data_IF_657595314342
#
_entry.id   IF_657595314342
#
_cell.length_a   1.000
_cell.length_b   1.000
_cell.length_c   1.000
_cell.angle_alpha   90.00
_cell.angle_beta   90.00
_cell.angle_gamma   90.00
#
_symmetry.space_group_name_H-M   'P 1'
#
loop_
_entity.id
_entity.type
_entity.pdbx_description
1 polymer ?
#
# COMPACT_ATOMS: atom_id res chain seq x y z
N UNK A 1 -1.65 5.87 -15.11
CA UNK A 1 -0.62 4.90 -14.43
C UNK A 1 0.56 4.61 -15.19
N UNK A 2 0.30 4.67 -16.80
CA UNK A 2 1.47 4.45 -17.18
C UNK A 2 2.48 5.83 -17.57
N UNK A 3 2.32 6.87 -17.80
CA UNK A 3 3.05 8.11 -17.52
C UNK A 3 3.38 8.07 -16.73
N UNK A 4 2.87 7.78 -15.67
CA UNK A 4 3.79 7.97 -14.01
C UNK A 4 4.92 6.86 -13.93
N UNK A 5 4.41 5.54 -14.34
CA UNK A 5 5.49 4.52 -14.66
C UNK A 5 6.69 5.40 -15.58
N UNK A 6 6.73 5.80 -16.77
CA UNK A 6 8.03 6.33 -17.18
C UNK A 6 8.29 7.64 -16.66
N UNK A 7 7.66 8.79 -15.93
CA UNK A 7 8.55 9.70 -15.66
C UNK A 7 9.17 9.20 -14.37
N UNK A 8 8.69 7.99 -13.76
CA UNK A 8 9.40 7.32 -12.48
C UNK A 8 10.63 6.29 -13.36
N UNK A 9 10.48 6.03 -14.04
CA UNK A 9 11.71 5.56 -14.97
C UNK A 9 13.00 6.24 -15.37
N UNK A 10 12.82 7.93 -16.22
CA UNK A 10 13.75 8.48 -15.80
C UNK A 10 13.57 9.44 -14.85
N UNK A 11 13.41 9.47 -13.98
CA UNK A 11 13.91 10.06 -12.98
C UNK A 11 15.12 8.80 -12.17
N UNK A 12 14.37 7.40 -12.32
CA UNK A 12 15.35 6.68 -11.60
C UNK A 12 17.19 6.47 -12.47
N UNK A 13 16.45 6.53 -13.99
CA UNK A 13 18.27 6.77 -14.73
C UNK A 13 18.58 7.96 -14.37
N UNK A 14 18.30 9.15 -13.87
CA UNK A 14 18.60 10.49 -13.69
C UNK A 14 19.62 10.45 -12.45
N UNK A 15 18.84 9.26 -11.23
CA UNK A 15 19.68 9.13 -10.05
C UNK A 15 18.41 9.71 -9.14
N UNK A 16 17.53 10.67 -9.41
CA UNK A 16 16.96 11.24 -8.35
C UNK A 16 15.65 10.70 -7.66
N UNK A 17 15.57 9.69 -8.28
CA UNK A 17 14.50 8.79 -7.30
C UNK A 17 15.34 8.14 -6.04
N UNK A 18 16.83 7.35 -6.14
CA UNK A 18 17.55 7.04 -5.41
C UNK A 18 17.90 8.24 -4.06
N UNK A 19 17.78 9.64 -4.47
CA UNK A 19 18.45 10.63 -3.29
C UNK A 19 17.15 11.10 -2.77
N UNK A 20 15.79 10.55 -2.93
CA UNK A 20 14.48 10.97 -2.24
C UNK A 20 14.41 9.90 -1.38
N UNK A 21 14.94 8.90 -1.70
CA UNK A 21 14.52 8.01 -0.27
C UNK A 21 16.12 7.57 0.35
N UNK A 22 16.78 7.78 -0.11
CA UNK A 22 18.00 7.82 1.27
C UNK A 22 17.66 9.25 1.87
N UNK A 23 16.97 9.95 1.52
CA UNK A 23 16.55 11.51 2.22
C UNK A 23 15.50 11.19 3.44
N UNK A 24 14.71 10.09 3.80
CA UNK A 24 14.05 10.28 4.50
C UNK A 24 14.77 8.93 5.86
N UNK A 25 14.80 9.61 6.81
CA UNK A 25 15.10 9.32 8.13
C UNK A 25 14.58 7.94 9.11
N UNK A 26 15.59 7.32 9.41
CA UNK A 26 14.47 5.47 10.12
C UNK A 26 13.92 5.82 10.42
N UNK A 27 13.86 6.62 11.67
CA UNK A 27 11.95 6.42 12.26
C UNK A 27 11.21 6.74 11.23
N UNK A 28 10.94 7.73 10.44
CA UNK A 28 9.60 7.88 9.26
C UNK A 28 9.89 6.22 8.63
N UNK A 29 10.70 5.72 7.99
CA UNK A 29 10.76 4.46 7.74
C UNK A 29 10.22 3.43 8.61
N UNK A 30 9.96 3.48 9.49
CA UNK A 30 9.58 2.49 10.55
C UNK A 30 8.50 2.75 10.69
N UNK A 31 7.96 4.40 11.13
CA UNK A 31 6.37 5.01 10.77
C UNK A 31 5.54 4.46 9.78
N UNK A 32 6.10 4.54 8.52
CA UNK A 32 5.47 4.17 7.16
C UNK A 32 4.66 3.03 6.98
N UNK A 33 6.38 1.66 7.76
CA UNK A 33 5.85 0.18 7.82
C UNK A 33 4.66 0.07 8.88
N UNK A 34 4.63 1.31 10.21
CA UNK A 34 3.55 0.87 10.93
C UNK A 34 2.67 1.52 10.64
N UNK A 35 2.27 2.60 10.24
CA UNK A 35 0.98 3.02 9.33
C UNK A 35 0.25 2.24 8.57
N UNK A 36 1.03 1.95 7.51
CA UNK A 36 0.43 0.97 6.75
C UNK A 36 0.12 -0.54 7.18
N UNK A 37 0.60 -0.76 8.41
CA UNK A 37 0.58 -2.49 9.03
C UNK A 37 -1.41 -1.72 9.84
N UNK A 38 -1.22 -0.48 10.11
CA UNK A 38 -2.64 0.26 11.02
C UNK A 38 -3.76 -0.01 9.72
N UNK A 39 -3.02 0.87 8.04
CA UNK A 39 -4.14 0.81 7.27
C UNK A 39 -5.09 -0.35 6.95
N UNK A 40 -4.27 -1.51 6.70
CA UNK A 40 -4.27 -2.78 6.09
C UNK A 40 -5.37 -3.53 7.64
N UNK A 41 -4.94 -3.30 8.61
CA UNK A 41 -5.86 -3.61 10.02
C UNK A 41 -7.26 -3.21 9.48
N UNK A 42 -7.11 -1.81 9.48
CA UNK A 42 -8.30 -1.02 9.54
C UNK A 42 -9.38 -1.56 8.18
N UNK A 43 -9.01 -1.89 6.98
CA UNK A 43 -9.51 -2.81 6.02
C UNK A 43 -9.86 -4.21 5.99
N UNK A 44 -8.96 -4.59 6.70
CA UNK A 44 -9.10 -6.06 7.58
C UNK A 44 -10.83 -5.86 8.12
N UNK A 45 -10.62 -5.46 9.34
CA UNK A 45 -11.85 -5.00 10.40
C UNK A 45 -13.13 -4.52 9.64
N UNK A 46 -12.81 -3.58 8.05
CA UNK A 46 -14.26 -3.39 7.84
C UNK A 46 -14.59 -4.39 6.78
N UNK A 47 -13.83 -5.17 5.83
CA UNK A 47 -13.87 -5.94 5.42
C UNK A 47 -14.53 -7.90 6.28
N UNK A 48 -14.46 -7.59 7.20
CA UNK A 48 -14.97 -8.67 8.48
C UNK A 48 -16.75 -7.76 8.23
N UNK A 49 -16.20 -6.74 8.38
CA UNK A 49 -18.04 -5.94 8.68
C UNK A 49 -17.91 -5.69 10.50
N UNK A 50 -16.82 -5.84 11.35
CA UNK A 50 -16.48 -5.23 12.60
C UNK A 50 -16.50 -3.82 12.77
N UNK A 51 -15.74 -3.13 11.83
CA UNK A 51 -15.73 -1.48 12.04
C UNK A 51 -16.55 -1.26 10.64
N UNK A 52 -17.97 -0.39 10.66
CA UNK A 52 -18.99 0.05 10.27
C UNK A 52 -19.10 1.49 9.96
N UNK A 53 -19.57 1.98 9.46
CA UNK A 53 -19.45 3.87 9.34
C UNK A 53 -20.24 4.09 10.39
N UNK A 54 -20.05 5.40 10.95
CA UNK A 54 -21.21 6.13 12.09
C UNK A 54 -21.00 7.47 12.03
N UNK A 55 -21.99 8.34 11.34
CA UNK A 55 -22.35 9.43 11.29
C UNK A 55 -22.28 10.49 12.64
N UNK A 56 -21.70 10.12 13.83
CA UNK A 56 -21.67 10.48 15.16
C UNK A 56 -20.18 10.43 15.51
N UNK A 57 -19.39 9.46 15.22
CA UNK A 57 -18.18 9.01 15.23
C UNK A 57 -16.98 8.72 14.17
N UNK A 58 -17.47 8.99 12.79
CA UNK A 58 -16.80 8.61 11.47
C UNK A 58 -17.04 6.46 11.75
N UNK A 59 -16.70 6.15 13.11
CA UNK A 59 -16.12 4.35 12.93
C UNK A 59 -17.36 4.20 14.01
N UNK A 60 -17.48 2.89 14.08
CA UNK A 60 -18.71 2.34 15.17
C UNK A 60 -18.31 1.01 14.93
N UNK A 61 -18.46 -0.03 16.45
CA UNK A 61 -18.22 -1.57 15.94
C UNK A 61 -19.67 -1.98 15.98
N UNK A 62 -19.76 -2.97 14.95
CA UNK A 62 -21.08 -3.53 14.44
C UNK A 62 -21.48 -4.12 15.71
N UNK A 63 -22.75 -4.69 15.66
CA UNK A 63 -23.06 -5.99 16.39
C UNK A 63 -22.52 -7.03 15.53
N UNK A 64 -22.48 -8.53 16.64
CA UNK A 64 -21.67 -9.54 16.10
C UNK A 64 -22.80 -10.03 15.62
N UNK A 65 -22.32 -10.57 13.73
CA UNK A 65 -23.50 -11.40 13.44
C UNK A 65 -22.38 -12.57 12.48
N UNK A 66 -23.27 -13.35 12.26
CA UNK A 66 -22.87 -14.85 12.16
C UNK A 66 -21.63 -14.67 11.32
N UNK A 67 -21.45 -13.92 10.06
CA UNK A 67 -20.27 -13.03 9.22
C UNK A 67 -19.47 -13.08 10.03
N UNK A 68 -19.49 -12.20 10.59
CA UNK A 68 -18.34 -11.65 12.04
C UNK A 68 -17.74 -13.04 12.54
N UNK A 69 -18.24 -13.52 13.19
CA UNK A 69 -17.94 -15.14 14.34
C UNK A 69 -16.91 -16.00 13.11
N UNK A 70 -17.56 -16.16 12.09
CA UNK A 70 -16.69 -16.96 11.15
C UNK A 70 -15.21 -16.40 10.82
N UNK A 71 -15.82 -14.92 10.60
CA UNK A 71 -14.25 -14.58 10.43
C UNK A 71 -13.48 -14.14 11.48
N UNK A 72 -13.84 -14.04 12.64
CA UNK A 72 -12.72 -14.13 13.72
C UNK A 72 -12.77 -15.49 14.40
N UNK A 73 -13.89 -16.59 14.16
CA UNK A 73 -13.23 -17.76 13.89
C UNK A 73 -11.73 -18.33 13.55
N UNK A 74 -12.02 -17.67 11.99
CA UNK A 74 -10.63 -17.82 10.82
C UNK A 74 -9.46 -17.06 11.85
N UNK A 75 -9.59 -15.76 12.25
CA UNK A 75 -8.56 -15.41 13.09
C UNK A 75 -8.24 -15.50 14.17
N UNK A 76 -8.30 -16.46 14.98
CA UNK A 76 -8.30 -17.21 16.10
C UNK A 76 -7.31 -18.81 15.57
N UNK A 77 -7.43 -19.35 14.49
CA UNK A 77 -7.16 -20.22 13.64
C UNK A 77 -5.85 -19.86 13.57
N UNK A 78 -5.96 -18.77 12.80
CA UNK A 78 -4.63 -18.20 12.51
C UNK A 78 -3.40 -17.74 13.69
N UNK A 79 -3.85 -17.23 14.50
CA UNK A 79 -3.11 -17.05 15.48
C UNK A 79 -2.68 -18.29 16.61
N UNK A 80 -4.26 -19.19 16.12
CA UNK A 80 -3.17 -20.81 17.12
C UNK A 80 -2.07 -21.23 16.44
N UNK A 81 -2.09 -21.54 14.84
CA UNK A 81 -1.17 -21.82 13.75
C UNK A 81 -0.37 -21.36 14.28
N UNK A 82 -0.31 -20.10 13.94
CA UNK A 82 1.60 -18.77 14.22
C UNK A 82 1.51 -19.25 15.84
N UNK A 83 1.03 -19.35 16.85
CA UNK A 83 1.37 -19.75 18.20
C UNK A 83 2.28 -21.03 17.82
N UNK A 84 1.44 -22.00 17.27
CA UNK A 84 2.10 -23.32 16.80
C UNK A 84 3.32 -23.41 15.64
N UNK A 85 3.98 -22.03 15.32
CA UNK A 85 4.62 -22.38 14.36
C UNK A 85 4.30 -22.95 13.28
N UNK A 86 3.28 -22.87 12.58
CA UNK A 86 2.92 -23.87 11.55
C UNK A 86 3.07 -22.90 10.13
N UNK A 87 3.55 -23.75 8.90
CA UNK A 87 3.76 -22.52 8.24
C UNK A 87 2.54 -22.54 7.00
N UNK A 88 2.15 -21.64 6.61
CA UNK A 88 0.70 -21.51 6.20
C UNK A 88 -0.10 -21.08 6.81
N UNK A 89 -0.36 -20.40 8.28
CA UNK A 89 -1.05 -20.43 9.45
C UNK A 89 -2.07 -19.47 8.54
N UNK A 90 -1.76 -18.37 7.62
CA UNK A 90 -2.99 -17.84 6.95
C UNK A 90 -3.48 -18.19 6.32
N UNK A 91 -2.99 -19.20 5.02
CA UNK A 91 -3.70 -19.77 4.28
C UNK A 91 -4.79 -20.70 4.47
N UNK A 92 -4.04 -21.70 5.90
CA UNK A 92 -5.39 -22.43 6.16
C UNK A 92 -6.24 -21.83 7.23
N UNK A 93 -6.35 -20.88 7.86
CA UNK A 93 -7.30 -20.19 8.60
C UNK A 93 -8.07 -19.48 7.36
N UNK A 94 -7.75 -19.02 5.84
CA UNK A 94 -8.74 -18.84 5.35
C UNK A 94 -9.50 -19.84 4.89
N UNK A 95 -8.96 -20.88 3.80
CA UNK A 95 -9.39 -22.19 4.14
C UNK A 95 -10.56 -22.44 4.83
N UNK A 96 -10.21 -22.57 6.28
CA UNK A 96 -11.43 -22.93 7.40
C UNK A 96 -12.40 -21.86 7.44
N UNK A 97 -12.25 -21.22 6.98
CA UNK A 97 -13.17 -20.09 7.25
C UNK A 97 -14.28 -19.69 5.95
N UNK A 98 -13.42 -20.42 4.94
CA UNK A 98 -14.35 -20.22 4.16
C UNK A 98 -15.01 -21.61 3.89
N UNK A 99 -14.73 -22.70 4.15
CA UNK A 99 -15.67 -24.15 4.71
C UNK A 99 -16.68 -23.96 5.62
N UNK A 100 -16.10 -23.27 6.42
CA UNK A 100 -17.33 -22.55 7.87
C UNK A 100 -18.27 -21.94 7.10
N UNK A 101 -17.84 -20.71 5.89
CA UNK A 101 -18.64 -19.88 5.18
C UNK A 101 -19.81 -20.66 4.38
N UNK A 102 -18.74 -21.45 3.50
CA UNK A 102 -20.09 -22.53 2.83
C UNK A 102 -20.65 -23.22 3.59
N UNK A 103 -20.78 -23.85 4.83
CA UNK A 103 -21.48 -24.25 5.62
C UNK A 103 -22.90 -23.69 5.85
N UNK A 104 -22.48 -22.56 6.64
CA UNK A 104 -23.14 -21.77 8.08
C UNK A 104 -23.63 -20.78 6.81
N UNK A 105 -23.25 -19.68 6.19
CA UNK A 105 -23.72 -18.79 5.42
C UNK A 105 -24.14 -19.63 3.78
N UNK A 106 -25.74 -19.04 4.20
CA UNK A 106 -26.78 -19.72 2.69
C UNK A 106 -26.49 -18.65 1.90
N UNK A 107 -25.85 -17.11 1.65
CA UNK A 107 -25.32 -16.28 0.52
C UNK A 107 -24.34 -16.56 -0.08
N UNK A 108 -23.52 -17.34 0.26
CA UNK A 108 -22.20 -17.90 -0.18
C UNK A 108 -22.75 -18.73 -2.00
N UNK A 109 -22.40 -18.05 -2.57
CA UNK A 109 -22.46 -18.65 -4.05
C UNK A 109 -21.39 -19.76 -4.32
N UNK A 110 -21.96 -20.99 -4.98
CA UNK A 110 -21.26 -21.91 -5.14
C UNK A 110 -21.13 -21.89 -6.77
N UNK A 111 -19.36 -22.86 -6.68
CA UNK A 111 -19.21 -22.07 -7.91
C UNK A 111 -20.02 -22.57 -9.02
N UNK A 112 -20.58 -22.74 -10.16
CA UNK A 112 -21.46 -23.51 -11.33
C UNK A 112 -20.12 -24.21 -12.37
N UNK A 113 -19.02 -23.27 -12.32
CA UNK A 113 -17.95 -23.75 -13.37
C UNK A 113 -16.55 -24.02 -12.34
N UNK A 114 -16.12 -24.88 -12.30
CA UNK A 114 -14.53 -24.85 -12.05
C UNK A 114 -13.44 -23.86 -12.93
N UNK A 115 -13.65 -24.30 -14.07
CA UNK A 115 -12.30 -23.78 -14.45
C UNK A 115 -13.44 -22.54 -15.82
N UNK A 116 -13.06 -21.17 -15.67
CA UNK A 116 -13.51 -20.43 -17.09
C UNK A 116 -11.81 -19.56 -17.68
N UNK A 117 -12.22 -20.23 -18.92
CA UNK A 117 -11.23 -19.76 -20.09
C UNK A 117 -11.57 -18.30 -20.46
N UNK A 118 -12.60 -17.61 -20.27
CA UNK A 118 -13.22 -16.67 -21.04
C UNK A 118 -13.03 -15.43 -19.85
N UNK A 119 -11.50 -15.07 -19.89
CA UNK A 119 -11.24 -14.12 -19.37
C UNK A 119 -10.95 -12.75 -20.42
N UNK A 120 -12.02 -12.23 -20.37
CA UNK A 120 -11.82 -10.83 -21.93
C UNK A 120 -10.93 -9.71 -21.11
N UNK A 121 -9.51 -9.59 -20.98
CA UNK A 121 -8.52 -8.97 -20.40
C UNK A 121 -8.11 -7.61 -21.72
N UNK A 122 -8.82 -8.00 -22.81
CA UNK A 122 -8.43 -7.49 -24.22
C UNK A 122 -9.27 -6.09 -23.74
N UNK A 123 -10.77 -6.41 -23.19
CA UNK A 123 -11.30 -4.72 -22.95
C UNK A 123 -10.74 -4.02 -22.56
N UNK A 124 -9.91 -3.85 -21.90
CA UNK A 124 -8.70 -2.92 -21.34
C UNK A 124 -7.05 -2.95 -21.46
N UNK A 125 -6.68 -4.00 -21.84
CA UNK A 125 -5.66 -4.28 -22.14
C UNK A 125 -5.02 -3.68 -23.66
N UNK A 126 -4.10 -2.95 -23.64
CA UNK A 126 -3.52 -2.62 -25.20
C UNK A 126 -4.54 -1.76 -25.41
N UNK A 127 -5.26 -0.96 -25.14
CA UNK A 127 -6.11 0.31 -24.82
C UNK A 127 -5.72 1.09 -24.39
N UNK A 128 -4.15 1.82 -24.45
CA UNK A 128 -3.68 2.79 -24.08
C UNK A 128 -3.55 4.13 -24.88
N UNK A 129 -3.99 5.16 -23.97
CA UNK A 129 -4.51 6.66 -24.55
C UNK A 129 -4.04 7.21 -23.97
N UNK A 130 -2.55 7.64 -24.23
CA UNK A 130 -1.63 8.48 -23.88
C UNK A 130 -1.32 9.99 -24.17
N UNK A 131 -2.32 10.24 -25.13
CA UNK A 131 -2.88 11.75 -25.46
C UNK A 131 -4.13 11.63 -24.96
N UNK A 132 -4.33 11.32 -24.46
CA UNK A 132 -5.90 11.40 -23.95
C UNK A 132 -5.84 11.86 -22.18
N UNK A 133 -4.64 11.35 -21.64
CA UNK A 133 -4.06 11.50 -20.17
C UNK A 133 -2.74 12.68 -20.32
N UNK A 134 -2.55 13.21 -21.06
CA UNK A 134 -1.72 14.96 -21.17
C UNK A 134 -2.68 16.14 -21.58
N UNK A 135 -4.10 15.53 -22.33
CA UNK A 135 -5.27 16.28 -21.38
C UNK A 135 -4.68 17.65 -20.81
N UNK A 136 -5.39 19.22 -20.91
CA UNK A 136 -5.41 19.93 -19.41
C UNK A 136 -6.84 19.38 -18.42
N UNK A 137 -7.79 18.73 -18.65
CA UNK A 137 -8.46 18.09 -18.02
C UNK A 137 -7.89 16.72 -16.91
N UNK A 138 -6.65 16.03 -17.42
CA UNK A 138 -6.60 14.96 -17.03
C UNK A 138 -5.10 15.08 -15.85
N UNK A 139 -4.61 16.49 -16.78
CA UNK A 139 -3.01 16.42 -15.58
C UNK A 139 -3.17 16.57 -14.14
N UNK A 140 -4.39 17.09 -13.79
CA UNK A 140 -4.41 16.78 -12.04
C UNK A 140 -4.37 15.53 -12.21
N UNK A 141 -5.46 14.70 -12.47
CA UNK A 141 -5.86 13.25 -11.90
C UNK A 141 -4.06 12.04 -12.15
N UNK A 142 -3.82 12.63 -13.13
CA UNK A 142 -2.31 12.24 -13.64
C UNK A 142 -0.92 12.38 -12.31
N UNK A 143 -0.83 14.22 -12.08
CA UNK A 143 -0.09 14.37 -11.20
C UNK A 143 -0.52 14.01 -9.80
N UNK A 144 -1.79 13.78 -9.40
CA UNK A 144 -2.21 13.23 -8.33
C UNK A 144 -1.68 11.62 -8.10
N UNK A 145 -2.09 10.34 -9.32
CA UNK A 145 -1.92 9.24 -9.08
C UNK A 145 0.17 9.28 -9.31
N UNK A 146 0.56 9.95 -9.83
CA UNK A 146 2.00 10.48 -10.01
C UNK A 146 2.54 10.16 -8.61
N UNK A 147 1.95 11.58 -7.85
CA UNK A 147 2.37 11.68 -6.24
C UNK A 147 1.91 10.49 -5.57
N UNK A 148 0.99 9.64 -5.60
CA UNK A 148 0.43 8.44 -4.88
C UNK A 148 1.44 7.46 -4.88
N UNK A 149 1.67 6.97 -6.83
CA UNK A 149 2.61 5.99 -7.62
C UNK A 149 3.80 5.95 -6.61
N UNK A 150 4.61 7.26 -6.28
CA UNK A 150 5.85 7.48 -5.81
C UNK A 150 5.76 7.23 -4.58
N UNK A 151 5.06 7.29 -3.59
CA UNK A 151 5.10 7.05 -1.94
C UNK A 151 4.50 5.64 -1.83
N UNK A 152 3.58 5.61 -2.95
CA UNK A 152 3.56 3.55 -2.30
C UNK A 152 4.79 2.78 -2.91
N UNK A 153 5.48 2.83 -3.94
CA UNK A 153 6.21 2.25 -4.36
C UNK A 153 7.85 2.63 -3.17
N UNK A 154 8.16 3.50 -2.55
CA UNK A 154 9.14 3.89 -1.96
C UNK A 154 8.27 3.35 -0.44
N UNK A 155 7.25 3.57 -0.03
CA UNK A 155 6.55 3.46 1.29
C UNK A 155 6.75 1.68 1.03
N UNK A 156 6.26 0.67 0.17
CA UNK A 156 6.30 -0.53 0.22
C UNK A 156 7.67 -0.68 0.25
N UNK A 157 8.27 -0.79 -0.80
CA UNK A 157 9.94 -1.05 -0.90
C UNK A 157 10.75 -0.86 1.00
N UNK A 158 10.53 0.66 1.73
CA UNK A 158 11.37 1.04 2.68
C UNK A 158 10.44 -0.27 3.59
N UNK A 159 9.70 -0.93 3.75
CA UNK A 159 8.89 -1.70 4.44
C UNK A 159 9.23 -3.13 4.61
N UNK A 160 9.31 -3.52 3.20
CA UNK A 160 10.02 -4.87 2.94
C UNK A 160 11.31 -4.94 2.85
N UNK A 161 11.90 -3.94 2.49
CA UNK A 161 13.84 -3.77 2.63
C UNK A 161 14.24 -4.88 4.21
N UNK A 162 13.82 -4.15 4.84
CA UNK A 162 14.45 -4.36 6.53
C UNK A 162 13.84 -5.95 6.10
N UNK A 163 12.56 -6.56 5.97
CA UNK A 163 12.56 -7.83 6.22
C UNK A 163 13.09 -9.09 5.55
N UNK A 164 13.81 -8.42 4.10
CA UNK A 164 14.33 -9.60 2.94
C UNK A 164 15.54 -9.03 3.24
N UNK A 165 16.18 -8.70 4.40
CA UNK A 165 17.84 -8.66 4.83
C UNK A 165 18.32 -7.97 3.30
N UNK A 166 17.71 -6.78 2.95
CA UNK A 166 18.71 -5.60 2.02
C UNK A 166 18.98 -4.43 2.92
N UNK A 167 18.97 -4.01 3.59
CA UNK A 167 19.48 -2.56 4.41
C UNK A 167 20.77 -3.60 4.96
N UNK A 168 21.38 -2.01 4.20
CA UNK A 168 22.93 -1.92 4.84
C UNK A 168 23.01 -1.31 6.65
N UNK A 169 24.72 -1.57 6.87
CA UNK A 169 24.22 -1.52 8.42
C UNK A 169 24.64 0.64 8.06
N UNK A 170 24.19 1.03 7.38
CA UNK A 170 24.61 2.38 7.35
C UNK A 170 23.17 2.97 7.12
N UNK A 171 21.91 1.99 6.66
CA UNK A 171 20.47 2.20 6.55
C UNK A 171 19.72 2.45 5.34
N UNK A 172 21.45 2.31 4.47
CA UNK A 172 21.00 2.26 2.85
C UNK A 172 20.44 0.70 2.08
N UNK A 173 19.32 0.97 1.66
CA UNK A 173 18.99 -0.13 0.73
C UNK A 173 19.99 -0.74 -0.63
N UNK A 174 20.28 -2.05 -0.79
CA UNK A 174 20.80 -2.89 -1.66
C UNK A 174 20.38 -2.60 -3.09
N UNK A 175 20.99 -1.88 -3.79
CA UNK A 175 20.50 -1.77 -5.17
C UNK A 175 19.23 -0.98 -5.36
N UNK A 176 19.04 -0.19 -4.65
CA UNK A 176 18.12 0.65 -5.07
C UNK A 176 17.50 1.70 -6.35
N UNK A 177 18.33 1.74 -6.92
CA UNK A 177 18.26 1.93 -8.09
C UNK A 177 17.83 1.42 -9.51
N UNK A 178 18.31 -0.13 -8.87
CA UNK A 178 17.42 -0.74 -10.08
C UNK A 178 16.18 -1.65 -9.19
N UNK A 179 16.10 -1.87 -8.25
CA UNK A 179 14.46 -1.91 -7.68
C UNK A 179 13.82 -1.21 -7.88
N UNK A 180 13.69 0.58 -7.69
CA UNK A 180 12.73 1.63 -8.35
C UNK A 180 12.78 1.59 -9.79
N UNK A 181 14.03 1.21 -10.44
CA UNK A 181 13.62 0.55 -12.33
C UNK A 181 12.80 -0.10 -12.37
N UNK A 182 12.50 -1.52 -12.36
CA UNK A 182 12.24 -2.68 -11.89
C UNK A 182 10.71 -2.12 -11.77
N UNK A 183 10.42 -1.75 -10.62
CA UNK A 183 9.30 -1.28 -10.33
C UNK A 183 8.39 0.16 -10.86
N UNK A 184 9.06 1.04 -11.65
CA UNK A 184 8.94 1.47 -12.75
C UNK A 184 8.41 0.82 -14.44
N UNK A 185 9.58 -0.16 -14.44
CA UNK A 185 8.88 -0.86 -15.62
C UNK A 185 7.79 -1.52 -15.29
N UNK A 186 7.38 -2.12 -14.06
CA UNK A 186 6.31 -3.22 -13.79
C UNK A 186 5.14 -2.47 -14.01
N UNK A 187 5.54 -1.09 -13.05
CA UNK A 187 4.25 -0.34 -13.23
C UNK A 187 3.74 0.15 -14.88
N UNK A 188 4.51 0.44 -16.12
CA UNK A 188 4.43 0.71 -17.44
C UNK A 188 3.89 -0.54 -17.98
N UNK A 189 4.62 -1.66 -17.38
CA UNK A 189 3.72 -3.21 -18.28
C UNK A 189 2.56 -3.34 -17.81
N UNK A 190 2.04 -3.17 -16.34
CA UNK A 190 0.80 -3.24 -15.69
C UNK A 190 0.08 -2.39 -16.34
N UNK A 191 0.16 -0.92 -16.66
CA UNK A 191 -0.56 -0.35 -17.21
C UNK A 191 -0.68 -0.75 -19.00
N UNK A 192 -0.24 -1.40 -19.81
CA UNK A 192 -0.28 -1.95 -20.81
C UNK A 192 -1.04 -3.18 -20.86
N UNK A 193 -0.71 -3.68 -20.23
CA UNK A 193 -2.02 -4.95 -19.47
C UNK A 193 -3.55 -4.13 -18.95
N UNK A 194 -3.49 -3.16 -18.97
CA UNK A 194 -4.84 -2.79 -18.41
C UNK A 194 -4.78 -2.71 -16.84
N UNK A 195 -3.88 -2.98 -15.54
CA UNK A 195 -3.83 -3.28 -14.47
C UNK A 195 -3.65 -1.01 -14.08
N UNK A 196 -3.68 -1.45 -12.39
CA UNK A 196 -3.19 -0.30 -11.60
C UNK A 196 -1.81 -0.57 -12.04
N UNK A 197 -1.67 0.62 -11.04
CA UNK A 197 0.11 0.60 -10.42
C UNK A 197 0.53 -0.78 -9.65
N UNK A 198 1.48 -1.24 -10.09
CA UNK A 198 2.28 -2.35 -9.66
C UNK A 198 3.31 -2.14 -8.57
N UNK A 199 3.36 -2.33 -7.42
CA UNK A 199 4.31 -2.38 -7.18
C UNK A 199 4.81 -3.79 -5.84
N UNK A 200 5.83 -3.12 -4.86
CA UNK A 200 6.18 -4.60 -4.37
C UNK A 200 5.20 -4.60 -2.81
N UNK A 201 4.40 -6.18 -2.94
CA UNK A 201 3.59 -6.22 -2.10
C UNK A 201 4.32 -6.07 -0.46
N UNK A 202 3.35 -5.54 0.75
CA UNK A 202 4.10 -5.79 1.64
C UNK A 202 3.67 -7.06 2.52
N UNK A 203 2.42 -7.84 1.94
CA UNK A 203 2.39 -9.23 2.49
C UNK A 203 3.35 -10.11 1.70
N UNK A 204 4.56 -9.84 1.45
CA UNK A 204 6.09 -10.01 1.20
C UNK A 204 6.28 -10.52 2.14
N UNK A 205 6.65 -10.17 3.45
CA UNK A 205 7.32 -10.03 4.50
C UNK A 205 6.70 -11.43 4.94
N UNK A 206 5.62 -11.52 5.29
CA UNK A 206 5.07 -12.75 5.43
C UNK A 206 6.06 -14.50 4.83
N UNK A 207 6.12 -14.31 3.39
CA UNK A 207 6.67 -15.08 2.99
C UNK A 207 8.27 -14.80 2.92
N UNK A 208 8.67 -13.92 2.98
CA UNK A 208 10.21 -13.71 4.00
C UNK A 208 10.65 -14.26 4.75
N UNK A 209 9.80 -14.14 5.78
CA UNK A 209 9.49 -14.56 7.22
C UNK A 209 9.72 -16.24 7.29
N UNK A 210 8.94 -16.49 6.06
CA UNK A 210 8.97 -18.30 5.81
C UNK A 210 9.92 -18.67 4.93
N UNK A 211 11.39 -17.44 4.96
CA UNK A 211 12.29 -18.43 3.78
C UNK A 211 12.63 -17.82 2.70
N UNK A 212 11.08 -16.97 1.72
CA UNK A 212 11.16 -16.85 0.33
C UNK A 212 12.06 -15.70 0.40
N UNK A 213 13.48 -15.69 -0.10
CA UNK A 213 13.85 -14.26 0.19
C UNK A 213 15.17 -14.21 -1.04
N UNK A 214 14.35 -14.96 -2.04
CA UNK A 214 15.00 -15.27 -3.70
C UNK A 214 13.69 -14.64 -4.99
N UNK A 215 14.52 -14.05 -5.94
CA UNK A 215 13.65 -13.58 -6.71
C UNK A 215 12.73 -14.68 -7.47
N UNK A 216 13.06 -15.94 -7.77
CA UNK A 216 12.56 -17.11 -7.90
C UNK A 216 11.26 -16.83 -6.78
N UNK A 217 11.44 -16.97 -5.71
CA UNK A 217 9.77 -16.72 -5.24
C UNK A 217 8.70 -15.89 -5.58
N UNK A 218 9.07 -14.79 -6.30
CA UNK A 218 8.69 -13.70 -6.76
C UNK A 218 7.88 -14.70 -8.10
N UNK A 219 8.59 -15.01 -9.28
CA UNK A 219 8.60 -15.91 -10.48
C UNK A 219 7.27 -16.89 -10.00
N UNK A 220 8.04 -17.82 -9.49
CA UNK A 220 7.34 -19.08 -9.02
C UNK A 220 5.94 -18.38 -8.27
N UNK A 221 5.80 -17.76 -7.88
CA UNK A 221 4.21 -17.23 -7.02
C UNK A 221 3.78 -16.41 -8.37
N UNK A 222 4.11 -15.44 -9.16
CA UNK A 222 3.72 -14.80 -10.39
C UNK A 222 3.23 -16.05 -11.41
N UNK A 223 3.73 -17.17 -11.65
CA UNK A 223 3.66 -18.44 -12.63
C UNK A 223 2.00 -18.79 -11.78
N UNK A 224 2.12 -18.77 -10.49
CA UNK A 224 0.92 -20.24 -9.81
C UNK A 224 -0.21 -18.76 -9.94
N UNK A 225 0.12 -17.71 -9.50
CA UNK A 225 -1.63 -16.71 -9.98
C UNK A 225 -1.66 -16.56 -11.54
N UNK A 226 -0.91 -16.80 -12.34
CA UNK A 226 -1.11 -17.07 -13.80
C UNK A 226 -2.14 -18.41 -14.41
N UNK A 227 -1.18 -19.30 -13.43
CA UNK A 227 -1.86 -20.66 -13.47
C UNK A 227 -3.55 -20.60 -13.12
N UNK A 228 -3.46 -19.48 -11.78
CA UNK A 228 -4.85 -19.33 -11.20
C UNK A 228 -6.18 -18.68 -11.76
N UNK A 229 -5.60 -17.83 -12.88
CA UNK A 229 -6.51 -17.00 -13.77
C UNK A 229 -7.66 -17.66 -14.22
N UNK A 230 -7.59 -19.25 -14.64
CA UNK A 230 -8.76 -19.80 -15.13
C UNK A 230 -9.55 -20.55 -13.81
N UNK A 231 -8.96 -20.82 -12.97
CA UNK A 231 -9.40 -21.01 -11.86
C UNK A 231 -10.13 -19.97 -10.51
N UNK A 232 -10.45 -18.61 -11.51
CA UNK A 232 -11.12 -17.76 -10.80
C UNK A 232 -12.42 -18.26 -10.40
N UNK A 233 -13.38 -18.42 -10.99
CA UNK A 233 -15.06 -19.33 -10.13
C UNK A 233 -14.56 -19.82 -8.80
N UNK A 234 -13.09 -20.37 -8.63
CA UNK A 234 -13.24 -21.19 -7.58
C UNK A 234 -12.84 -20.50 -6.19
N UNK A 235 -11.71 -19.38 -6.76
CA UNK A 235 -11.16 -18.37 -5.79
C UNK A 235 -12.27 -17.34 -5.74
N UNK A 236 -13.39 -17.04 -6.49
CA UNK A 236 -14.73 -15.98 -6.30
C UNK A 236 -15.54 -16.54 -5.02
N UNK A 237 -15.24 -17.96 -4.69
CA UNK A 237 -16.34 -18.44 -3.39
C UNK A 237 -16.09 -17.94 -1.91
N UNK A 238 -14.67 -17.64 -2.20
CA UNK A 238 -14.38 -17.20 -0.77
C UNK A 238 -14.64 -15.85 -0.27
N UNK A 239 -15.29 -15.81 0.78
CA UNK A 239 -16.02 -14.56 1.16
C UNK A 239 -15.12 -13.21 1.44
N UNK A 240 -15.26 -11.89 1.10
CA UNK A 240 -14.15 -11.24 1.61
C UNK A 240 -14.29 -11.30 3.65
N UNK A 241 -15.26 -11.08 4.28
CA UNK A 241 -15.25 -11.85 5.66
C UNK A 241 -14.15 -12.95 5.57
N UNK A 242 -13.87 -13.83 4.94
CA UNK A 242 -12.89 -15.30 5.12
C UNK A 242 -11.29 -14.55 4.95
N UNK A 243 -11.36 -13.55 4.28
CA UNK A 243 -9.89 -13.57 4.14
C UNK A 243 -9.76 -11.97 4.78
N UNK A 244 -10.11 -11.41 5.08
CA UNK A 244 -10.06 -10.17 6.35
C UNK A 244 -9.14 -10.34 7.16
N UNK A 245 -9.20 -11.55 7.98
CA UNK A 245 -8.29 -12.00 9.23
C UNK A 245 -7.17 -12.17 8.73
N UNK A 246 -6.33 -12.62 7.58
CA UNK A 246 -5.28 -12.51 7.00
C UNK A 246 -4.69 -10.73 6.91
N UNK A 247 -5.36 -10.21 7.04
CA UNK A 247 -5.23 -8.18 6.52
C UNK A 247 -4.72 -7.95 8.06
N UNK A 248 -5.60 -8.32 8.73
CA UNK A 248 -5.33 -8.30 10.56
C UNK A 248 -3.84 -8.71 10.85
N UNK A 249 -3.68 -9.82 10.36
CA UNK A 249 -2.57 -10.60 11.29
C UNK A 249 -1.01 -10.00 10.72
N UNK A 250 -1.33 -9.92 8.81
CA UNK A 250 -0.01 -9.12 8.30
C UNK A 250 -0.16 -7.91 8.82
N UNK A 251 -1.11 -6.68 9.29
CA UNK A 251 -0.94 -5.98 10.04
C UNK A 251 -0.19 -5.92 11.47
N UNK A 252 -0.28 -6.58 12.34
CA UNK A 252 0.36 -7.12 13.65
C UNK A 252 1.83 -7.66 13.07
N UNK A 253 1.97 -8.26 11.74
CA UNK A 253 3.32 -8.35 11.99
C UNK A 253 4.05 -6.78 11.43
N UNK A 254 3.39 -6.13 10.80
CA UNK A 254 4.35 -4.59 10.56
C UNK A 254 4.10 -4.04 11.75
N UNK A 255 3.24 -4.24 12.61
CA UNK A 255 3.79 -3.58 14.10
C UNK A 255 4.84 -3.68 14.72
N UNK A 256 5.10 -4.70 14.90
CA UNK A 256 6.46 -4.95 15.26
C UNK A 256 7.83 -4.00 15.22
N UNK A 257 7.42 -3.06 14.03
CA UNK A 257 8.49 -2.26 13.45
C UNK A 257 8.08 -0.95 14.49
N UNK A 258 7.59 -0.86 15.31
CA UNK A 258 6.98 0.50 15.84
C UNK A 258 8.16 0.48 16.92
N UNK A 259 8.84 -0.62 17.29
CA UNK A 259 9.92 -0.53 18.99
C UNK A 259 11.29 0.30 18.13
N UNK A 260 11.04 0.80 16.95
CA UNK A 260 12.25 1.43 16.33
C UNK A 260 12.21 2.86 15.96
N UNK A 261 11.16 3.14 16.37
CA UNK A 261 10.59 4.47 16.69
C UNK A 261 11.25 5.31 18.56
N UNK A 262 11.93 6.33 18.08
CA UNK A 262 12.27 6.72 19.38
C UNK A 262 11.55 8.21 19.57
N UNK A 263 9.96 8.11 20.07
CA UNK A 263 9.12 8.83 20.50
C UNK A 263 9.47 9.72 21.81
N UNK A 264 10.77 9.48 22.65
CA UNK A 264 11.23 10.74 23.28
C UNK A 264 12.00 11.64 22.48
N UNK A 265 12.19 11.78 21.45
CA UNK A 265 12.52 12.64 20.56
C UNK A 265 11.38 13.81 19.65
N UNK A 266 10.87 14.06 20.05
CA UNK A 266 9.92 14.78 19.44
C UNK A 266 10.45 15.60 18.06
N UNK A 267 11.22 15.49 17.67
CA UNK A 267 11.85 15.81 16.21
C UNK A 267 11.80 14.83 15.26
N UNK A 268 11.48 13.55 15.85
CA UNK A 268 11.79 12.21 14.96
C UNK A 268 10.43 11.66 14.97
N UNK A 269 10.21 11.57 16.51
CA UNK A 269 8.69 10.82 17.00
C UNK A 269 7.86 11.54 16.52
N UNK A 270 6.85 12.89 16.55
CA UNK A 270 6.04 13.50 16.53
C UNK A 270 5.66 13.09 14.73
N UNK A 271 6.98 13.36 14.05
CA UNK A 271 6.43 13.61 12.40
C UNK A 271 6.52 11.51 12.22
N UNK A 272 7.04 10.74 12.61
CA UNK A 272 6.62 9.69 12.59
C UNK A 272 5.21 9.14 13.45
N UNK A 273 4.74 9.37 14.40
CA UNK A 273 3.41 9.56 14.54
C UNK A 273 2.92 9.91 13.67
N UNK A 274 2.88 10.90 13.30
CA UNK A 274 1.73 11.64 12.25
C UNK A 274 1.27 10.84 11.22
N UNK A 275 2.73 10.19 10.72
CA UNK A 275 2.90 9.25 9.96
C UNK A 275 1.86 7.95 9.70
N UNK A 276 1.75 7.35 10.97
CA UNK A 276 1.44 6.09 11.38
C UNK A 276 -0.45 6.46 11.57
N UNK A 277 -0.96 7.73 12.21
CA UNK A 277 -2.03 7.95 12.43
C UNK A 277 -2.90 8.29 11.01
N UNK A 278 -1.73 9.52 10.11
CA UNK A 278 -2.75 9.66 8.71
C UNK A 278 -2.62 8.87 8.15
N UNK A 279 -1.89 7.34 7.74
CA UNK A 279 -1.98 6.42 6.79
C UNK A 279 -3.03 6.04 7.25
N UNK A 280 -3.18 5.48 8.55
CA UNK A 280 -4.34 5.17 9.15
C UNK A 280 -6.18 5.82 8.97
N UNK A 281 -6.03 6.72 9.35
CA UNK A 281 -7.17 7.60 9.34
C UNK A 281 -7.10 8.46 7.89
N UNK A 282 -6.88 8.50 7.19
CA UNK A 282 -7.30 9.14 5.72
C UNK A 282 -7.07 8.17 4.61
N UNK A 283 -7.04 6.85 5.18
CA UNK A 283 -6.99 6.14 3.86
C UNK A 283 -6.39 6.21 2.30
N UNK A 284 -4.94 7.24 3.16
CA UNK A 284 -4.54 6.92 1.81
C UNK A 284 -2.94 7.44 2.29
N UNK A 285 -1.98 6.47 2.65
CA UNK A 285 -0.47 5.92 2.13
C UNK A 285 0.16 7.53 2.11
N UNK A 286 -0.30 8.41 1.03
CA UNK A 286 0.46 9.33 0.33
C UNK A 286 0.44 10.74 0.91
N UNK A 287 -0.93 10.58 1.63
CA UNK A 287 -1.62 11.68 3.01
C UNK A 287 -0.58 11.47 4.17
N UNK A 288 -0.58 10.40 4.34
CA UNK A 288 0.00 9.92 6.03
C UNK A 288 1.82 10.45 5.71
N UNK A 289 2.08 10.06 4.78
CA UNK A 289 4.23 10.31 4.05
C UNK A 289 3.77 11.69 4.26
N UNK A 290 2.50 12.25 3.39
CA UNK A 290 2.88 14.02 3.00
C UNK A 290 2.97 14.82 4.74
N UNK A 291 2.20 14.70 5.41
CA UNK A 291 1.84 14.98 6.44
C UNK A 291 3.51 15.06 7.38
N UNK A 292 4.07 13.57 7.40
CA UNK A 292 5.38 12.99 7.87
C UNK A 292 6.54 14.17 7.56
N UNK A 293 6.67 14.15 6.07
CA UNK A 293 7.63 14.95 5.62
C UNK A 293 7.39 15.83 5.56
N UNK A 294 6.29 16.75 6.06
CA UNK A 294 6.38 18.27 6.33
C UNK A 294 6.49 18.39 7.98
N UNK A 295 6.03 17.50 8.62
CA UNK A 295 6.36 18.40 9.99
C UNK A 295 7.59 17.66 10.26
N UNK A 296 8.53 16.86 9.77
CA UNK A 296 10.12 15.97 9.74
C UNK A 296 10.75 17.87 9.63
N UNK A 297 10.40 17.87 8.12
CA UNK A 297 11.27 19.25 7.83
C UNK A 297 11.69 20.71 8.37
N UNK A 298 9.76 20.64 8.80
CA UNK A 298 9.39 22.20 10.02
C UNK A 298 9.89 22.04 11.09
N UNK A 299 10.11 20.86 11.74
CA UNK A 299 10.51 20.34 13.25
C UNK A 299 12.09 20.65 13.37
N UNK A 300 12.76 20.20 12.02
CA UNK A 300 14.28 20.63 12.25
C UNK A 300 14.78 21.65 11.66
N UNK A 301 13.89 22.67 11.45
CA UNK A 301 13.82 23.78 10.66
C UNK A 301 13.73 24.62 12.55
N UNK A 302 12.77 24.80 13.00
CA UNK A 302 12.28 24.85 14.67
C UNK A 302 13.23 24.36 15.36
N UNK A 303 14.00 23.47 15.35
CA UNK A 303 14.59 23.06 16.23
C UNK A 303 16.23 23.45 15.84
N UNK A 304 16.27 24.72 15.38
CA UNK A 304 17.74 25.44 14.44
C UNK A 304 18.89 24.28 13.95
N UNK A 305 18.24 23.16 13.23
CA UNK A 305 18.69 21.80 12.81
C UNK A 305 18.61 21.58 11.24
N UNK A 306 18.28 22.86 10.22
CA UNK A 306 17.95 23.08 9.05
C UNK A 306 19.11 22.18 7.88
N UNK A 307 20.35 22.19 8.29
CA UNK A 307 21.19 21.55 7.97
C UNK A 307 21.38 19.97 7.83
N UNK A 308 20.71 19.14 8.78
CA UNK A 308 20.16 18.15 9.06
C UNK A 308 19.58 17.31 8.55
N UNK A 309 18.76 18.35 7.45
CA UNK A 309 17.82 17.99 6.74
C UNK A 309 18.69 18.03 5.34
N UNK A 310 18.25 16.48 4.22
CA UNK A 310 19.10 16.64 3.08
C UNK A 310 18.44 17.55 1.82
N UNK A 311 19.21 17.71 1.11
CA UNK A 311 18.11 18.50 -0.34
C UNK A 311 17.42 17.47 -0.86
N UNK A 312 17.34 16.54 -1.03
CA UNK A 312 16.10 15.77 -1.93
C UNK A 312 14.94 16.07 -0.83
N UNK A 313 15.37 15.71 0.38
CA UNK A 313 14.00 15.90 1.49
C UNK A 313 13.19 17.33 1.76
N UNK A 314 13.74 18.37 1.18
CA UNK A 314 13.05 19.36 0.63
C UNK A 314 12.23 19.43 -0.46
N UNK A 315 12.78 18.79 -1.58
CA UNK A 315 11.91 18.80 -2.62
C UNK A 315 10.84 18.19 -2.60
N UNK A 316 10.65 17.04 -1.23
CA UNK A 316 9.75 15.98 -1.03
C UNK A 316 8.84 16.80 -0.17
N UNK A 317 9.44 17.67 0.87
CA UNK A 317 8.47 18.96 1.57
C UNK A 317 8.01 19.66 0.72
N UNK A 318 8.31 19.97 -0.27
CA UNK A 318 7.71 21.03 -1.27
C UNK A 318 6.88 20.80 -1.94
N UNK A 319 7.16 19.32 -2.74
CA UNK A 319 6.09 18.39 -3.06
C UNK A 319 4.95 18.29 -2.61
N UNK A 320 4.91 17.78 -1.20
CA UNK A 320 3.82 17.24 -0.09
C UNK A 320 3.32 18.62 -0.27
N UNK A 321 3.65 19.83 -0.30
CA UNK A 321 2.91 20.66 0.11
C UNK A 321 2.13 21.42 -0.87
N UNK A 322 2.70 20.74 -2.26
CA UNK A 322 2.25 21.14 -3.70
C UNK A 322 0.78 19.90 -3.77
N UNK A 323 0.59 18.58 -3.55
CA UNK A 323 0.26 17.59 -3.21
C UNK A 323 -1.49 18.24 -2.32
N UNK A 324 -1.20 19.24 -0.92
CA UNK A 324 -2.36 19.05 -0.62
C UNK A 324 -2.78 20.76 -1.18
N UNK A 325 -1.87 21.39 -1.76
CA UNK A 325 -2.95 22.52 -2.29
C UNK A 325 -3.35 22.47 -3.95
N UNK A 326 -3.09 21.24 -4.31
CA UNK A 326 -3.69 20.76 -5.73
C UNK A 326 -5.24 20.95 -5.83
N UNK A 327 -6.16 20.46 -4.63
CA UNK A 327 -7.78 20.99 -4.67
C UNK A 327 -7.59 22.27 -4.45
N UNK A 328 -7.06 22.72 -3.74
CA UNK A 328 -7.18 24.38 -3.75
C UNK A 328 -6.87 25.37 -5.40
N UNK A 329 -6.12 24.67 -6.10
CA UNK A 329 -5.21 25.39 -7.23
C UNK A 329 -6.25 25.02 -8.07
N UNK A 330 -6.91 23.60 -8.34
CA UNK A 330 -7.96 23.21 -8.90
C UNK A 330 -9.00 23.91 -8.60
N UNK A 331 -9.38 24.67 -7.38
CA UNK A 331 -10.91 25.26 -7.08
C UNK A 331 -10.09 26.76 -7.69
N UNK A 332 -9.56 26.81 -7.69
CA UNK A 332 -8.85 28.69 -7.86
C UNK A 332 -8.72 28.59 -9.57
N UNK A 333 -8.02 27.47 -10.02
CA UNK A 333 -8.37 27.60 -11.82
C UNK A 333 -10.00 27.40 -12.16
N UNK A 334 -11.00 26.72 -11.42
CA UNK A 334 -12.33 26.68 -11.96
C UNK A 334 -12.88 27.90 -11.81
N UNK A 335 -12.63 28.97 -10.38
CA UNK A 335 -13.16 30.12 -10.16
C UNK A 335 -12.23 31.29 -11.69
N UNK A 336 -11.20 31.13 -11.84
CA UNK A 336 -10.61 31.97 -13.00
C UNK A 336 -11.04 31.32 -14.20
N UNK A 337 -11.21 30.52 -14.14
CA UNK A 337 -12.06 29.49 -15.46
C UNK A 337 -13.82 30.27 -15.64
N UNK A 338 -14.42 30.64 -14.53
CA UNK A 338 -15.83 31.22 -14.29
C UNK A 338 -15.54 32.60 -14.76
N UNK A 339 -15.03 33.05 -14.29
CA UNK A 339 -14.09 34.38 -14.63
C UNK A 339 -14.39 35.13 -15.90
N UNK A 340 -13.83 33.79 -16.72
CA UNK A 340 -13.05 34.39 -18.14
C UNK A 340 -14.26 33.88 -19.20
N UNK A 341 -15.14 33.36 -18.74
CA UNK A 341 -16.91 33.22 -19.87
C UNK A 341 -17.79 34.67 -19.44
N UNK A 342 -17.84 35.58 -20.79
CA UNK A 342 -18.51 36.45 -20.72
C UNK A 342 -20.01 36.04 -20.22
#
# INVERSE_FOLDING_TARGET
VFVSGLFFLILTLLGLRRRLVEAIPPSLIAGISVGIGLFITFIGLQNLGLVVDSPATLVQAAPLSKTILIGLGGLLIMVALELLKVPGSLLVGIAVATVLAVLFDPGVTRPQQYVSLHTNVLDVALKLDILGALRWGMLSSVFTLMFIDMFDSVGTLLAVAPEADMVRPDGSIRAIDRLLGLDAVATMFGAVCGTSTTTSYIESAAGIEQGGRTGLTAVVTGVLFLLAVPFWPVVAVVPQYATAPALIMVGLFMMKNVTRIDFTDLRTGLPAFLVLVMIALSYSISTGLAFGFISYTLLQVLSGRPHKVRPAMWIITLLSILYFSTDVLNALARVLRQGLTP
#
